data_IF_445932515654
#
_entry.id   IF_445932515654
#
_cell.length_a   1.000
_cell.length_b   1.000
_cell.length_c   1.000
_cell.angle_alpha   90.00
_cell.angle_beta   90.00
_cell.angle_gamma   90.00
#
_symmetry.space_group_name_H-M   'P 1'
#
loop_
_entity.id
_entity.type
_entity.pdbx_description
1 polymer ?
#
# COMPACT_ATOMS: atom_id res chain seq x y z
N UNK A 1 -34.26 -10.54 4.28
CA UNK A 1 -32.88 -10.15 3.68
C UNK A 1 -32.36 -8.95 5.08
N UNK A 2 -31.13 -8.86 5.52
CA UNK A 2 -30.49 -8.40 6.65
C UNK A 2 -29.76 -7.03 5.98
N UNK A 3 -29.12 -7.62 5.20
CA UNK A 3 -28.68 -6.15 3.85
C UNK A 3 -29.50 -5.18 3.91
N UNK A 4 -30.87 -5.63 3.02
CA UNK A 4 -31.52 -4.48 2.85
C UNK A 4 -32.34 -3.06 4.17
N UNK A 5 -31.76 -3.47 5.23
CA UNK A 5 -32.85 -2.96 6.90
C UNK A 5 -31.62 -1.70 7.38
N UNK A 6 -30.81 -1.39 5.89
CA UNK A 6 -29.79 -0.21 6.91
C UNK A 6 -30.48 1.18 6.23
N UNK A 7 -30.80 1.98 7.18
CA UNK A 7 -30.69 3.73 7.25
C UNK A 7 -29.95 4.48 6.16
N UNK A 8 -28.72 3.76 5.45
CA UNK A 8 -27.99 4.08 4.99
C UNK A 8 -26.73 4.84 6.42
N UNK A 9 -25.84 5.73 5.97
CA UNK A 9 -24.58 6.49 6.24
C UNK A 9 -25.64 7.70 6.84
N UNK A 10 -25.45 7.96 7.96
CA UNK A 10 -25.75 9.37 8.88
C UNK A 10 -24.75 10.38 8.08
N UNK A 11 -25.56 11.61 8.10
CA UNK A 11 -25.04 12.75 7.44
C UNK A 11 -23.42 13.30 8.17
N UNK A 12 -23.37 13.26 9.31
CA UNK A 12 -21.73 13.17 9.62
C UNK A 12 -20.89 12.12 8.42
N UNK A 13 -21.38 10.85 8.61
CA UNK A 13 -20.34 10.32 7.97
C UNK A 13 -20.34 10.55 6.39
N UNK A 14 -21.11 10.75 5.64
CA UNK A 14 -21.04 11.41 4.14
C UNK A 14 -20.13 13.12 4.17
N UNK A 15 -20.70 13.66 5.34
CA UNK A 15 -19.98 14.75 5.49
C UNK A 15 -18.31 14.51 5.34
N UNK A 16 -18.02 13.33 6.44
CA UNK A 16 -16.40 13.35 6.45
C UNK A 16 -16.17 12.11 5.51
N UNK A 17 -16.92 11.50 4.63
CA UNK A 17 -16.45 11.02 2.97
C UNK A 17 -15.99 11.75 2.29
N UNK A 18 -16.98 13.18 2.38
CA UNK A 18 -16.32 14.12 1.41
C UNK A 18 -15.15 14.77 1.73
N UNK A 19 -15.07 15.27 3.14
CA UNK A 19 -14.03 15.41 3.64
C UNK A 19 -12.57 15.00 3.05
N UNK A 20 -12.73 13.88 3.56
CA UNK A 20 -11.78 12.68 3.06
C UNK A 20 -11.06 12.57 1.50
N UNK A 21 -12.13 12.59 0.54
CA UNK A 21 -11.82 12.77 -0.55
C UNK A 21 -11.57 13.95 -1.08
N UNK A 22 -11.86 15.07 -0.70
CA UNK A 22 -11.02 16.74 -0.91
C UNK A 22 -9.86 16.65 -0.51
N UNK A 23 -9.74 16.36 0.67
CA UNK A 23 -8.16 16.06 1.05
C UNK A 23 -7.22 14.89 0.54
N UNK A 24 -7.64 14.11 0.08
CA UNK A 24 -7.38 13.46 -1.07
C UNK A 24 -6.88 13.88 -2.62
N UNK A 25 -7.81 14.27 -3.11
CA UNK A 25 -7.57 15.68 -4.35
C UNK A 25 -6.66 16.24 -4.07
N UNK A 26 -6.69 17.20 -2.82
CA UNK A 26 -5.47 18.29 -2.48
C UNK A 26 -4.48 17.72 -2.00
N UNK A 27 -4.29 16.66 -1.84
CA UNK A 27 -2.75 15.93 -1.07
C UNK A 27 -2.37 15.43 -2.10
N UNK A 28 -2.24 14.23 -2.26
CA UNK A 28 -1.46 12.99 -3.24
C UNK A 28 -1.98 13.13 -4.60
N UNK A 29 -2.82 13.37 -4.92
CA UNK A 29 -3.67 13.83 -6.77
C UNK A 29 -2.70 14.86 -7.15
N UNK A 30 -3.00 16.41 -6.75
CA UNK A 30 -2.50 17.19 -6.43
C UNK A 30 -0.99 17.28 -6.33
N UNK A 31 -0.38 16.45 -5.61
CA UNK A 31 1.23 16.64 -5.72
C UNK A 31 1.97 15.66 -6.75
N UNK A 32 1.05 13.94 -6.91
CA UNK A 32 1.61 13.41 -8.28
C UNK A 32 1.50 14.48 -9.55
N UNK A 33 -0.03 14.77 -9.84
CA UNK A 33 -0.09 15.83 -11.55
C UNK A 33 0.85 17.24 -11.40
N UNK A 34 1.16 18.10 -10.33
CA UNK A 34 1.96 18.85 -10.12
C UNK A 34 3.44 18.68 -10.60
N UNK A 35 4.11 17.92 -9.99
CA UNK A 35 5.11 16.92 -9.95
C UNK A 35 5.08 16.16 -11.50
N UNK A 36 4.65 16.10 -12.21
CA UNK A 36 4.58 14.96 -13.26
C UNK A 36 5.26 13.93 -12.37
N UNK A 37 4.84 13.30 -11.50
CA UNK A 37 5.66 11.75 -11.04
C UNK A 37 4.43 10.53 -11.48
N UNK A 38 5.61 9.38 -11.50
CA UNK A 38 4.47 8.35 -11.91
C UNK A 38 3.95 7.37 -10.98
N UNK A 39 5.04 7.48 -9.87
CA UNK A 39 4.68 6.97 -8.50
C UNK A 39 4.92 7.50 -6.86
N UNK A 40 4.23 7.15 -5.90
CA UNK A 40 5.11 7.11 -4.68
C UNK A 40 5.94 6.32 -4.16
N UNK A 41 6.70 6.66 -3.38
CA UNK A 41 7.68 4.98 -3.14
C UNK A 41 7.91 5.31 -1.53
N UNK A 42 7.27 4.35 -0.36
CA UNK A 42 7.67 4.41 1.28
C UNK A 42 8.33 3.55 1.37
N UNK A 43 8.81 3.38 2.77
CA UNK A 43 8.90 2.45 3.27
C UNK A 43 8.24 2.02 3.93
N UNK A 44 7.99 0.44 4.20
CA UNK A 44 6.64 0.07 4.78
C UNK A 44 5.47 0.21 4.46
N UNK A 45 4.64 0.76 5.06
CA UNK A 45 3.05 0.33 4.62
C UNK A 45 2.32 2.31 4.83
N UNK A 46 3.50 3.29 5.37
CA UNK A 46 3.08 4.37 6.21
C UNK A 46 1.81 4.96 5.41
N UNK A 47 2.30 4.94 4.09
CA UNK A 47 0.93 5.73 3.42
C UNK A 47 -0.63 5.04 2.97
N UNK A 48 -0.04 3.90 3.58
CA UNK A 48 -1.64 3.00 2.86
C UNK A 48 -2.92 3.77 3.35
N UNK A 49 -3.14 3.95 4.43
CA UNK A 49 -4.24 4.89 5.15
C UNK A 49 -4.67 6.13 3.98
N UNK A 50 -3.69 6.80 3.55
CA UNK A 50 -4.03 7.96 2.13
C UNK A 50 -4.09 6.84 1.25
N UNK A 51 -3.52 6.08 0.76
CA UNK A 51 -4.05 5.43 -0.32
C UNK A 51 -5.31 4.89 -0.56
N UNK A 52 -5.63 4.23 0.77
CA UNK A 52 -7.15 3.08 0.78
C UNK A 52 -7.85 4.76 1.05
N UNK A 53 -7.95 5.64 1.29
CA UNK A 53 -9.08 6.86 1.42
C UNK A 53 -9.12 6.95 -0.03
N UNK A 54 -8.29 7.90 -0.46
CA UNK A 54 -8.15 7.79 -2.51
C UNK A 54 -9.06 6.54 -3.12
N UNK A 55 -8.81 5.44 -2.92
CA UNK A 55 -9.22 4.65 -3.69
C UNK A 55 -8.14 4.44 -4.69
N UNK A 56 -6.34 4.96 -4.24
CA UNK A 56 -5.51 4.49 -5.09
C UNK A 56 -4.66 3.19 -5.30
N UNK A 57 -4.13 2.79 -6.32
CA UNK A 57 -3.89 1.47 -6.26
C UNK A 57 -2.18 1.59 -5.52
N UNK A 58 -1.99 0.65 -4.54
CA UNK A 58 -0.33 0.33 -4.31
C UNK A 58 -0.25 -0.66 -4.56
N UNK A 59 1.12 -1.38 -4.55
CA UNK A 59 1.92 -2.76 -4.60
C UNK A 59 3.14 -2.31 -3.40
N UNK A 60 3.43 -3.69 -2.69
CA UNK A 60 4.41 -3.55 -1.74
C UNK A 60 5.64 -4.87 -2.30
N UNK A 61 6.79 -4.65 -2.47
CA UNK A 61 7.93 -5.55 -2.78
C UNK A 61 8.69 -5.68 -1.92
N UNK A 62 9.36 -7.00 -1.74
CA UNK A 62 10.40 -6.86 -0.41
C UNK A 62 11.82 -6.00 -0.83
N UNK A 63 12.33 -5.45 0.19
CA UNK A 63 13.31 -5.02 -0.34
C UNK A 63 15.12 -5.27 0.08
N UNK A 64 14.59 -5.82 1.90
CA UNK A 64 15.88 -6.06 2.25
C UNK A 64 15.44 -6.61 3.74
N UNK A 65 16.63 -7.05 4.04
CA UNK A 65 16.90 -7.14 5.84
C UNK A 65 17.26 -6.40 6.86
N UNK A 66 16.79 -6.09 7.79
CA UNK A 66 17.40 -5.16 8.56
C UNK A 66 18.53 -6.09 9.58
N UNK A 67 19.32 -5.69 10.30
CA UNK A 67 20.63 -6.25 10.79
C UNK A 67 19.74 -7.36 12.20
N UNK A 68 18.56 -7.44 12.59
CA UNK A 68 18.59 -8.88 13.05
C UNK A 68 17.64 -9.96 12.33
N UNK A 69 17.65 -9.81 10.94
CA UNK A 69 16.88 -10.53 9.51
C UNK A 69 15.25 -10.72 9.66
N UNK A 70 15.08 -9.01 10.21
CA UNK A 70 14.02 -9.12 9.82
C UNK A 70 13.30 -8.37 8.90
N UNK A 71 12.59 -9.05 7.38
CA UNK A 71 12.36 -8.45 6.57
C UNK A 71 11.40 -7.02 6.53
N UNK A 72 11.55 -5.95 5.53
CA UNK A 72 11.13 -5.15 5.14
C UNK A 72 10.69 -4.87 3.64
N UNK A 73 9.71 -4.37 3.57
CA UNK A 73 9.67 -3.90 2.17
C UNK A 73 9.47 -2.70 1.67
N UNK A 74 9.35 -2.29 0.87
CA UNK A 74 8.70 -0.67 -0.17
C UNK A 74 7.39 -1.30 -0.60
N UNK A 75 6.61 0.00 -0.75
CA UNK A 75 5.47 0.54 -1.41
C UNK A 75 5.39 1.28 -2.12
N UNK A 76 4.75 1.66 -3.55
CA UNK A 76 5.36 2.00 -4.17
C UNK A 76 2.98 2.45 -4.77
N UNK A 77 2.69 3.48 -4.86
CA UNK A 77 1.63 4.56 -5.19
C UNK A 77 1.43 4.65 -6.19
N UNK A 78 0.37 4.67 -6.71
CA UNK A 78 -0.01 6.00 -7.94
C UNK A 78 -1.36 5.88 -7.80
N UNK A 79 -1.91 6.90 -9.12
CA UNK A 79 -3.22 7.78 -8.70
C UNK A 79 -4.10 6.06 -10.01
N UNK A 80 -5.64 6.47 -9.52
CA UNK A 80 -6.35 5.36 -10.35
C UNK A 80 -5.88 5.47 -12.01
N UNK A 81 -6.12 3.99 -12.17
CA UNK A 81 -5.81 3.49 -13.30
C UNK A 81 -4.01 3.76 -14.12
N UNK A 82 -3.66 3.87 -13.04
CA UNK A 82 -1.97 3.83 -13.11
C UNK A 82 -0.81 2.10 -12.44
N UNK A 83 -2.16 1.04 -12.88
CA UNK A 83 -1.67 -0.01 -12.09
C UNK A 83 -0.74 -0.73 -13.02
N UNK A 84 -0.92 -0.60 -14.22
CA UNK A 84 -0.06 -1.10 -15.77
C UNK A 84 1.04 -0.60 -15.21
N UNK A 85 1.44 0.50 -14.59
CA UNK A 85 2.83 1.45 -14.75
C UNK A 85 3.36 1.17 -13.65
N UNK A 86 2.66 0.74 -11.96
CA UNK A 86 2.67 0.46 -11.09
C UNK A 86 3.44 -1.16 -10.93
N UNK A 87 2.60 -1.88 -11.69
CA UNK A 87 3.72 -3.29 -12.26
C UNK A 87 4.68 -3.47 -13.04
N UNK A 88 5.08 -2.42 -14.14
CA UNK A 88 5.96 -2.40 -14.39
C UNK A 88 7.51 -1.63 -13.75
N UNK A 89 7.09 -0.79 -12.43
CA UNK A 89 8.04 -0.28 -11.54
C UNK A 89 8.33 -1.29 -10.10
N UNK A 90 7.28 -2.20 -9.81
CA UNK A 90 7.52 -2.90 -8.97
C UNK A 90 7.97 -4.43 -9.52
N UNK A 91 7.78 -4.53 -10.56
CA UNK A 91 8.71 -5.63 -11.23
C UNK A 91 9.93 -5.13 -11.83
N UNK A 92 10.48 -4.11 -12.13
CA UNK A 92 11.82 -3.77 -12.51
C UNK A 92 12.78 -3.99 -11.14
N UNK A 93 12.19 -3.28 -10.05
CA UNK A 93 12.71 -3.12 -8.59
C UNK A 93 13.02 -4.48 -7.94
N UNK A 94 12.00 -5.26 -8.81
CA UNK A 94 12.32 -7.03 -7.78
C UNK A 94 13.47 -7.70 -9.01
N UNK A 95 12.78 -7.53 -9.98
CA UNK A 95 13.93 -7.92 -10.54
C UNK A 95 15.37 -7.54 -10.66
N UNK A 96 15.71 -5.98 -10.92
CA UNK A 96 17.03 -5.71 -10.30
C UNK A 96 17.64 -6.02 -8.53
N UNK A 97 16.92 -6.27 -8.03
CA UNK A 97 17.25 -6.22 -6.39
C UNK A 97 17.64 -7.72 -6.12
N UNK A 98 16.28 -8.35 -6.23
CA UNK A 98 16.06 -9.85 -5.76
C UNK A 98 16.07 -9.90 -4.50
N UNK A 99 15.34 -9.35 -3.46
CA UNK A 99 15.59 -8.88 -2.24
C UNK A 99 15.10 -10.26 -1.27
N UNK A 100 14.23 -10.60 -2.16
CA UNK A 100 13.19 -11.52 -1.12
C UNK A 100 14.56 -12.84 -1.05
N UNK A 101 14.41 -13.58 0.04
CA UNK A 101 15.03 -14.33 0.79
C UNK A 101 13.72 -15.90 1.54
N UNK A 102 13.69 -16.89 1.07
CA UNK A 102 13.29 -17.88 1.77
C UNK A 102 13.16 -17.80 3.74
N UNK A 103 12.23 -17.63 4.39
CA UNK A 103 11.99 -18.16 5.83
C UNK A 103 13.08 -18.96 6.18
N UNK A 104 14.05 -19.44 7.28
CA UNK A 104 14.63 -20.00 8.05
C UNK A 104 13.88 -21.41 7.18
N UNK A 105 14.15 -22.57 7.87
CA UNK A 105 13.70 -24.15 7.92
C UNK A 105 13.12 -23.60 9.64
N UNK A 106 11.76 -23.91 9.85
CA UNK A 106 11.39 -24.40 11.79
C UNK A 106 11.82 -25.46 11.65
N UNK A 107 12.99 -26.17 11.85
CA UNK A 107 13.26 -27.35 12.29
C UNK A 107 12.63 -27.45 13.62
N UNK A 108 11.84 -28.53 14.15
CA UNK A 108 11.31 -28.61 15.52
C UNK A 108 11.72 -29.95 16.29
N UNK A 109 13.35 -29.49 16.66
CA UNK A 109 13.36 -30.21 18.01
C UNK A 109 12.97 -30.71 18.52
N UNK A 110 12.28 -31.64 18.49
CA UNK A 110 11.56 -32.58 19.76
C UNK A 110 12.40 -32.36 20.83
N UNK A 111 13.28 -31.44 21.79
CA UNK A 111 13.86 -31.84 23.07
C UNK A 111 13.24 -31.60 23.99
N UNK A 112 12.02 -31.66 24.15
CA UNK A 112 10.76 -31.86 25.59
C UNK A 112 9.94 -32.92 25.33
N UNK A 113 10.21 -34.19 25.34
CA UNK A 113 9.73 -35.61 25.94
C UNK A 113 10.49 -36.36 26.19
#
# INVERSE_FOLDING_TARGET
MASEMTSGFGKSEIEAVKMMEQLSKNGFERLINKNQLDALLTIGSDVAPMLAIGGYPAISVPAGYDNKGMPFGICFGGLKGTEPKLIEIAYDFEQATRARRPPPHFSFTREFF
#
